data_IF_115848333486
#
_entry.id   IF_115848333486
#
_cell.length_a   1.000
_cell.length_b   1.000
_cell.length_c   1.000
_cell.angle_alpha   90.00
_cell.angle_beta   90.00
_cell.angle_gamma   90.00
#
_symmetry.space_group_name_H-M   'P 1'
#
loop_
_entity.id
_entity.type
_entity.pdbx_description
1 polymer ?
#
# COMPACT_ATOMS: atom_id res chain seq x y z
N UNK A 1 11.81 14.61 -6.63
CA UNK A 1 12.09 12.98 -6.60
C UNK A 1 11.00 12.58 -6.72
N UNK A 2 11.06 11.41 -7.82
CA UNK A 2 9.80 10.18 -7.94
C UNK A 2 10.41 9.03 -7.21
N UNK A 3 9.92 8.58 -6.36
CA UNK A 3 10.19 7.29 -5.88
C UNK A 3 9.06 6.33 -6.07
N UNK A 4 9.48 5.21 -6.51
CA UNK A 4 8.36 3.75 -6.46
C UNK A 4 7.50 4.04 -5.29
N UNK A 5 6.89 3.02 -4.79
CA UNK A 5 6.41 2.79 -3.92
C UNK A 5 6.64 1.10 -3.62
N UNK A 6 6.45 1.19 -1.74
CA UNK A 6 6.39 1.99 -1.14
C UNK A 6 7.25 3.13 -1.00
N UNK A 7 7.18 4.16 -0.19
CA UNK A 7 8.36 5.15 -0.35
C UNK A 7 9.52 4.75 0.30
N UNK A 8 9.57 4.09 1.36
CA UNK A 8 10.32 3.15 1.99
C UNK A 8 9.73 2.50 3.09
N UNK A 9 10.66 0.77 3.71
CA UNK A 9 9.93 0.09 4.91
C UNK A 9 9.96 0.53 6.09
N UNK A 10 10.60 1.97 6.97
CA UNK A 10 10.45 1.73 8.12
C UNK A 10 10.36 3.49 7.91
N UNK A 11 9.30 4.45 9.18
CA UNK A 11 9.07 5.19 8.61
C UNK A 11 10.30 6.39 9.47
N UNK A 12 11.30 5.78 10.15
CA UNK A 12 12.30 6.96 10.29
C UNK A 12 13.04 7.31 9.08
N UNK A 13 13.16 6.33 7.81
CA UNK A 13 13.88 6.27 6.43
C UNK A 13 12.73 7.30 5.49
N UNK A 14 11.48 7.07 5.55
CA UNK A 14 10.18 7.68 4.98
C UNK A 14 10.22 9.17 5.21
N UNK A 15 11.14 9.46 6.43
CA UNK A 15 11.39 10.83 7.53
C UNK A 15 12.60 11.21 6.66
N UNK A 16 13.26 10.87 6.97
CA UNK A 16 15.11 11.69 6.14
C UNK A 16 14.51 11.69 4.81
N UNK A 17 13.97 11.19 3.99
CA UNK A 17 13.56 11.09 2.50
C UNK A 17 12.85 12.51 2.85
N UNK A 18 11.45 12.59 3.19
CA UNK A 18 11.17 14.25 3.46
C UNK A 18 11.74 14.95 4.10
N UNK A 19 12.21 15.16 4.98
CA UNK A 19 13.59 16.31 5.38
C UNK A 19 14.42 16.31 4.09
N UNK A 20 14.98 15.40 3.76
CA UNK A 20 16.07 15.71 2.38
C UNK A 20 15.55 16.47 1.39
N UNK A 21 14.29 16.28 0.98
CA UNK A 21 13.87 16.91 -0.45
C UNK A 21 13.16 18.28 0.12
N UNK A 22 12.58 18.58 1.21
CA UNK A 22 12.28 19.58 1.79
C UNK A 22 13.51 20.85 2.49
N UNK A 23 14.60 20.59 2.60
CA UNK A 23 15.99 20.97 2.67
C UNK A 23 16.24 21.54 0.87
N UNK A 24 16.16 20.39 0.44
CA UNK A 24 16.83 20.97 -0.90
C UNK A 24 15.50 21.68 -1.80
N UNK A 25 14.07 22.00 -1.18
CA UNK A 25 13.02 22.91 -1.87
C UNK A 25 12.36 22.16 -3.07
N UNK A 26 12.66 20.74 -3.28
CA UNK A 26 11.99 19.81 -4.25
C UNK A 26 10.76 18.80 -3.80
N UNK A 27 9.90 19.15 -4.99
CA UNK A 27 8.88 18.12 -4.69
C UNK A 27 9.44 16.47 -4.35
N UNK A 28 8.14 15.91 -3.46
CA UNK A 28 8.57 14.39 -3.29
C UNK A 28 7.72 13.97 -3.87
N UNK A 29 6.91 12.65 -4.44
CA UNK A 29 5.85 11.89 -4.71
C UNK A 29 6.52 10.44 -5.17
N UNK A 30 5.91 9.99 -4.43
CA UNK A 30 5.66 8.24 -4.07
C UNK A 30 4.17 8.32 -5.23
N UNK A 31 5.08 6.67 -6.34
CA UNK A 31 3.80 5.96 -7.32
C UNK A 31 3.12 5.27 -6.91
N UNK A 32 1.73 6.01 -6.62
CA UNK A 32 0.38 5.64 -6.63
C UNK A 32 -0.44 5.90 -8.11
N UNK A 33 0.21 5.02 -9.11
CA UNK A 33 -0.47 5.39 -10.57
C UNK A 33 -2.08 5.10 -10.76
N UNK A 34 -2.33 4.04 -9.79
CA UNK A 34 -3.56 3.61 -9.25
C UNK A 34 -5.00 4.51 -9.12
N UNK A 35 -4.60 5.87 -8.47
CA UNK A 35 -5.46 6.99 -8.58
C UNK A 35 -5.77 7.55 -9.61
N UNK A 36 -4.77 7.57 -10.90
CA UNK A 36 -5.07 8.30 -11.81
C UNK A 36 -6.13 7.16 -13.01
N UNK A 37 -6.61 6.57 -12.95
CA UNK A 37 -7.19 6.34 -13.69
C UNK A 37 -8.83 6.55 -13.79
N UNK A 38 -9.72 6.45 -14.88
CA UNK A 38 -10.96 7.14 -15.04
C UNK A 38 -11.79 6.76 -14.42
N UNK A 39 -11.51 5.05 -13.53
CA UNK A 39 -12.72 4.99 -13.09
C UNK A 39 -12.23 5.12 -11.07
N UNK A 40 -10.74 5.68 -11.02
CA UNK A 40 -10.54 5.72 -9.99
C UNK A 40 -11.08 7.51 -9.72
N UNK A 41 -10.76 8.15 -10.67
CA UNK A 41 -11.32 9.38 -10.34
C UNK A 41 -12.85 10.04 -10.13
N UNK A 42 -13.18 9.20 -11.47
CA UNK A 42 -15.14 8.94 -11.23
C UNK A 42 -15.50 8.78 -9.99
N UNK A 43 -15.09 7.48 -9.26
CA UNK A 43 -15.39 7.24 -7.90
C UNK A 43 -14.80 8.48 -6.59
N UNK A 44 -13.83 9.16 -7.02
CA UNK A 44 -13.12 10.22 -5.87
C UNK A 44 -14.08 10.98 -6.47
N UNK A 45 -14.27 11.84 -7.36
CA UNK A 45 -15.20 12.58 -8.22
C UNK A 45 -16.87 12.39 -6.95
N UNK A 46 -17.07 11.33 -7.16
CA UNK A 46 -18.96 11.18 -6.89
C UNK A 46 -18.74 10.92 -4.98
N UNK A 47 -17.74 10.54 -4.51
CA UNK A 47 -17.34 10.93 -2.83
C UNK A 47 -16.93 12.23 -2.72
N UNK A 48 -16.24 12.63 -3.37
CA UNK A 48 -16.11 14.28 -2.85
C UNK A 48 -17.18 15.43 -3.17
N UNK A 49 -18.48 15.00 -4.13
CA UNK A 49 -19.24 15.67 -4.31
C UNK A 49 -20.03 15.50 -3.59
N UNK A 50 -20.48 14.79 -2.72
CA UNK A 50 -21.44 13.95 -1.47
C UNK A 50 -22.44 13.68 -2.15
N UNK A 51 -22.03 12.83 -3.65
CA UNK A 51 -23.18 12.48 -3.93
C UNK A 51 -23.82 11.23 -2.69
N UNK A 52 -23.00 10.42 -2.73
CA UNK A 52 -23.36 9.32 -1.63
C UNK A 52 -23.45 9.47 -0.85
N UNK A 53 -23.58 11.17 0.20
CA UNK A 53 -23.67 11.42 1.51
C UNK A 53 -22.74 11.06 2.74
N UNK A 54 -23.26 10.31 3.73
CA UNK A 54 -22.00 10.20 4.60
C UNK A 54 -21.76 8.26 4.17
N UNK A 55 -20.31 7.85 4.21
CA UNK A 55 -20.08 7.07 3.76
C UNK A 55 -19.48 6.14 4.80
N UNK A 56 -20.12 5.28 5.49
CA UNK A 56 -20.23 4.58 6.87
C UNK A 56 -19.79 3.02 6.45
N UNK A 57 -19.33 2.53 5.28
CA UNK A 57 -18.13 1.07 5.25
C UNK A 57 -17.30 0.96 3.76
N UNK A 58 -16.38 1.43 3.64
CA UNK A 58 -15.64 0.34 2.55
C UNK A 58 -14.96 -0.38 2.40
N UNK A 59 -15.22 -1.65 2.01
CA UNK A 59 -13.95 -3.02 1.82
C UNK A 59 -13.31 -3.25 0.61
N UNK A 60 -12.03 -3.51 0.76
CA UNK A 60 -11.01 -3.86 -0.30
C UNK A 60 -10.70 -4.94 -0.32
N UNK A 61 -10.70 -5.34 -1.58
CA UNK A 61 -10.35 -7.31 -1.66
C UNK A 61 -9.39 -7.73 -2.53
N UNK A 62 -7.72 -8.24 -2.32
CA UNK A 62 -6.39 -8.50 -3.09
C UNK A 62 -6.72 -9.92 -3.03
N UNK A 63 -6.73 -10.61 -4.12
CA UNK A 63 -7.06 -11.95 -4.03
C UNK A 63 -5.85 -12.63 -5.47
N UNK A 64 -4.97 -11.19 -5.01
CA UNK A 64 -3.84 -12.37 -5.87
C UNK A 64 -2.69 -13.22 -5.69
N UNK A 65 -2.30 -14.10 -6.14
CA UNK A 65 -1.88 -15.04 -6.75
C UNK A 65 -0.40 -15.03 -6.95
N UNK A 66 0.04 -15.36 -6.39
CA UNK A 66 1.86 -15.39 -6.48
C UNK A 66 2.51 -16.92 -6.68
N UNK A 67 3.45 -17.25 -7.15
CA UNK A 67 3.81 -18.91 -6.85
C UNK A 67 5.24 -18.52 -6.41
N UNK A 68 5.36 -19.74 -5.62
CA UNK A 68 6.66 -20.04 -4.68
C UNK A 68 8.14 -19.53 -5.63
N UNK A 69 7.69 -19.59 -6.95
CA UNK A 69 9.07 -19.36 -8.12
C UNK A 69 8.84 -17.63 -8.02
N UNK A 70 7.91 -16.64 -7.73
CA UNK A 70 8.31 -15.04 -7.94
C UNK A 70 8.83 -14.84 -6.52
N UNK A 71 8.68 -15.53 -5.64
CA UNK A 71 9.11 -15.27 -4.26
C UNK A 71 11.17 -15.78 -4.12
N UNK A 72 11.28 -17.12 -4.79
CA UNK A 72 12.54 -17.56 -4.78
C UNK A 72 13.32 -17.04 -6.15
N UNK A 73 12.77 -15.78 -6.82
CA UNK A 73 13.28 -15.27 -8.12
C UNK A 73 14.18 -14.10 -7.78
N UNK A 74 14.25 -14.32 -6.43
CA UNK A 74 15.02 -12.38 -6.05
C UNK A 74 15.53 -12.47 -4.88
N UNK A 75 16.29 -12.48 -4.27
CA UNK A 75 16.78 -12.35 -2.72
C UNK A 75 16.16 -11.52 -1.57
N UNK A 76 15.56 -10.10 -2.15
CA UNK A 76 14.99 -9.85 -1.63
C UNK A 76 13.54 -9.42 -1.69
N UNK A 77 12.73 -10.40 -2.44
CA UNK A 77 11.10 -10.83 -2.28
C UNK A 77 11.08 -11.53 -1.21
N UNK A 78 10.27 -10.98 -0.38
CA UNK A 78 9.23 -11.84 0.61
C UNK A 78 10.63 -11.85 1.82
N UNK A 79 11.44 -10.83 2.27
CA UNK A 79 12.14 -10.67 3.09
C UNK A 79 11.51 -9.51 3.82
N UNK A 80 11.65 -9.71 5.55
CA UNK A 80 11.46 -8.07 6.06
C UNK A 80 12.22 -7.10 6.03
N UNK A 81 13.62 -7.47 5.51
CA UNK A 81 14.85 -6.34 5.74
C UNK A 81 14.59 -5.67 3.86
N UNK A 82 14.08 -6.07 3.35
CA UNK A 82 14.50 -5.70 1.83
C UNK A 82 13.06 -5.29 1.55
N UNK A 83 11.58 -6.40 1.15
CA UNK A 83 10.56 -5.94 1.29
C UNK A 83 9.69 -5.16 1.95
N UNK A 84 10.08 -5.30 3.33
CA UNK A 84 9.60 -4.85 4.57
C UNK A 84 8.52 -5.86 4.72
N UNK A 85 8.08 -6.56 4.14
CA UNK A 85 6.44 -6.91 4.13
C UNK A 85 5.98 -7.36 2.86
N UNK A 86 4.47 -8.43 3.08
CA UNK A 86 4.71 -9.21 1.65
C UNK A 86 3.06 -8.83 1.54
N UNK A 87 2.01 -9.67 1.42
CA UNK A 87 1.20 -9.22 0.59
C UNK A 87 0.44 -8.25 0.88
N UNK A 88 0.79 -7.33 1.84
CA UNK A 88 -0.01 -6.11 1.93
C UNK A 88 1.07 -4.93 2.16
N UNK A 89 2.31 -4.81 1.81
CA UNK A 89 3.01 -3.79 1.39
C UNK A 89 3.65 -3.77 0.10
N UNK A 90 3.31 -4.95 -0.69
CA UNK A 90 3.74 -5.26 -1.70
C UNK A 90 2.88 -5.29 -2.95
N UNK A 91 1.65 -5.87 -2.94
CA UNK A 91 0.99 -6.14 -3.83
C UNK A 91 -0.75 -5.91 -3.81
N UNK A 92 -0.84 -5.58 -2.43
CA UNK A 92 -2.27 -4.91 -1.68
C UNK A 92 -1.98 -3.20 -1.89
N UNK A 93 -0.96 -2.50 -1.61
CA UNK A 93 -0.84 -1.05 -0.84
C UNK A 93 -1.51 -0.24 -2.02
N UNK A 94 -1.84 -0.60 -3.11
CA UNK A 94 -2.61 0.61 -3.98
C UNK A 94 -3.94 0.22 -3.93
N UNK A 95 -4.31 -0.81 -3.51
CA UNK A 95 -5.91 -1.11 -2.76
C UNK A 95 -6.30 -0.08 -1.40
N UNK A 96 -5.22 -0.55 -0.20
CA UNK A 96 -4.85 0.26 1.17
C UNK A 96 -5.03 1.66 0.26
N UNK A 97 -4.00 2.37 -0.31
CA UNK A 97 -4.11 3.30 -0.74
C UNK A 97 -5.65 3.89 -1.45
N UNK A 98 -6.00 3.11 -2.07
CA UNK A 98 -6.96 3.83 -2.72
C UNK A 98 -8.07 3.85 -2.01
N UNK A 99 -8.43 2.97 -0.40
CA UNK A 99 -9.40 3.02 0.33
C UNK A 99 -9.37 3.98 1.25
N UNK A 100 -8.22 4.31 1.53
CA UNK A 100 -7.62 5.80 2.00
C UNK A 100 -8.02 6.95 1.34
N UNK A 101 -7.57 6.86 0.09
CA UNK A 101 -7.86 8.25 -0.90
C UNK A 101 -9.46 8.59 -1.18
N UNK A 102 -10.10 7.22 -0.70
CA UNK A 102 -11.74 7.51 -0.84
C UNK A 102 -12.42 8.08 0.16
N UNK A 103 -12.09 7.51 1.24
CA UNK A 103 -12.95 7.12 2.54
C UNK A 103 -12.10 7.42 3.34
N UNK A 104 -11.05 8.36 3.50
CA UNK A 104 -10.47 9.48 4.37
C UNK A 104 -9.47 8.67 5.04
N UNK A 105 -8.94 9.43 6.14
CA UNK A 105 -7.47 8.87 7.06
C UNK A 105 -8.25 7.65 7.95
N UNK A 106 -7.35 6.79 8.31
CA UNK A 106 -7.69 5.88 9.45
C UNK A 106 -7.33 5.93 11.07
N UNK A 107 -8.04 5.90 11.33
CA UNK A 107 -7.99 6.48 13.23
C UNK A 107 -7.30 5.21 13.87
N UNK A 108 -7.90 3.75 13.49
CA UNK A 108 -7.09 3.00 14.30
C UNK A 108 -7.28 1.54 13.38
N UNK A 109 -6.76 0.33 14.00
CA UNK A 109 -6.54 -0.60 12.97
C UNK A 109 -6.43 -1.97 14.11
N UNK A 110 -7.40 -2.93 13.27
CA UNK A 110 -6.92 -4.63 13.69
C UNK A 110 -7.11 -5.20 13.16
N UNK A 111 -5.29 -5.95 13.03
CA UNK A 111 -5.41 -7.17 11.60
C UNK A 111 -4.91 -8.48 12.39
N UNK A 112 -4.51 -9.06 11.25
CA UNK A 112 -4.26 -10.50 11.52
C UNK A 112 -3.79 -10.79 10.63
N UNK A 113 -2.72 -11.36 10.28
CA UNK A 113 -1.57 -11.87 9.09
C UNK A 113 -1.15 -13.31 9.55
N UNK A 114 -0.41 -14.03 8.29
CA UNK A 114 0.11 -15.52 8.48
C UNK A 114 0.28 -15.49 7.26
N UNK A 115 1.42 -16.76 7.24
CA UNK A 115 2.29 -17.47 6.21
C UNK A 115 1.45 -19.14 5.92
N UNK A 116 0.51 -18.57 4.87
CA UNK A 116 -0.52 -20.14 4.81
C UNK A 116 0.15 -20.67 3.19
N UNK A 117 0.23 -20.44 2.47
CA UNK A 117 0.35 -20.75 1.05
C UNK A 117 2.09 -21.05 0.50
N UNK A 118 3.04 -19.94 1.32
CA UNK A 118 4.09 -20.21 0.57
C UNK A 118 5.15 -20.85 1.99
N UNK A 119 6.19 -20.65 1.54
CA UNK A 119 7.54 -21.46 2.36
C UNK A 119 8.36 -20.10 1.85
N UNK A 120 9.84 -20.08 2.86
CA UNK A 120 10.92 -20.02 2.53
C UNK A 120 10.52 -18.03 2.44
N UNK A 121 9.70 -17.92 2.82
CA UNK A 121 9.63 -15.95 3.49
C UNK A 121 9.13 -15.83 4.49
N UNK A 122 9.62 -14.20 5.25
CA UNK A 122 9.55 -13.93 6.54
C UNK A 122 8.20 -12.96 6.28
N UNK A 123 7.51 -12.93 5.46
CA UNK A 123 6.18 -11.73 5.33
C UNK A 123 5.46 -12.55 5.26
N UNK A 124 4.32 -11.96 5.52
CA UNK A 124 2.71 -12.46 5.49
C UNK A 124 2.40 -12.84 3.63
N UNK A 125 1.77 -13.75 4.05
CA UNK A 125 1.26 -13.90 2.74
C UNK A 125 -0.74 -13.71 2.26
N UNK A 126 -1.00 -14.08 3.96
CA UNK A 126 -2.69 -13.73 4.10
C UNK A 126 -2.38 -12.30 5.10
N UNK A 127 -3.32 -11.01 5.10
CA UNK A 127 -3.51 -10.64 5.70
C UNK A 127 -5.33 -9.93 5.84
N UNK A 128 -5.56 -9.94 7.17
CA UNK A 128 -6.68 -9.09 7.18
C UNK A 128 -6.86 -8.16 7.96
N UNK A 129 -7.94 -6.77 7.56
CA UNK A 129 -7.61 -5.82 8.54
C UNK A 129 -8.92 -5.26 8.75
N UNK A 130 -9.48 -4.91 9.88
CA UNK A 130 -10.28 -3.30 9.91
C UNK A 130 -10.06 -2.68 10.45
#
# INVERSE_FOLDING_TARGET
VIIEKPLEITLERCDAIIESCEKANVRLCAIFNSRFSDASQLVKDTVSSGRLGQLTLGDAYVKWYRSQDYYDSGDWRGTMELDGGGALMNQSIHAIDFLQYVMGPVESIQAFTDTLAHKRIDVEDVAVAA
#
